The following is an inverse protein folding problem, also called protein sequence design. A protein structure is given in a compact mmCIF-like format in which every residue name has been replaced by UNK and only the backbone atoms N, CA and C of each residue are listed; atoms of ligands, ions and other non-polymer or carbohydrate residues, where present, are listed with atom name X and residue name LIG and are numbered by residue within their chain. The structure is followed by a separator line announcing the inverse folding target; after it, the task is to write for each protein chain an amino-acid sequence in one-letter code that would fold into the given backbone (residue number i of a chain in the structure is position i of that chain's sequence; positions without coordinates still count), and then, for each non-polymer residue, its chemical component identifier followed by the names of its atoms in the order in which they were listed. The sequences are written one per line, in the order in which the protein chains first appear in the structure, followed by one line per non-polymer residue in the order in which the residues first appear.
data_IF_073087035513
#
_entry.id   IF_073087035513
#
_cell.length_a   1.000
_cell.length_b   1.000
_cell.length_c   1.000
_cell.angle_alpha   90.00
_cell.angle_beta   90.00
_cell.angle_gamma   90.00
#
_symmetry.space_group_name_H-M   'P 1'
#
loop_
_entity.id
_entity.type
_entity.pdbx_description
1 polymer ?
#
# COMPACT_ATOMS: atom_id res chain seq x y z
N UNK A 1 -13.21 7.72 -12.18
CA UNK A 1 -12.73 6.93 -12.05
C UNK A 1 -11.37 7.06 -11.64
N UNK A 2 -10.45 6.41 -10.25
CA UNK A 2 -8.55 6.49 -10.28
C UNK A 2 -8.13 5.60 -10.85
N UNK A 3 -6.71 5.58 -11.65
CA UNK A 3 -5.90 4.66 -11.99
C UNK A 3 -4.71 5.32 -11.27
N UNK A 4 -4.75 3.92 -10.39
CA UNK A 4 -3.32 4.07 -10.08
C UNK A 4 -2.29 3.40 -10.78
N UNK A 5 -1.03 3.38 -10.35
CA UNK A 5 0.36 2.79 -10.87
C UNK A 5 0.08 1.49 -10.90
N UNK A 6 1.82 0.83 -11.25
CA UNK A 6 1.65 -0.69 -11.13
C UNK A 6 2.41 -0.73 -10.35
N UNK A 7 3.34 -2.24 -10.33
CA UNK A 7 4.31 -2.69 -9.78
C UNK A 7 5.62 -2.16 -9.38
N UNK A 8 6.26 -1.93 -8.65
CA UNK A 8 7.42 -1.11 -8.11
C UNK A 8 8.66 -1.77 -8.06
N UNK A 9 8.13 -3.15 -7.48
CA UNK A 9 9.19 -4.11 -7.11
C UNK A 9 9.93 -4.82 -8.87
N UNK A 10 9.58 -5.19 -9.39
CA UNK A 10 9.83 -5.42 -10.85
C UNK A 10 10.38 -4.44 -11.15
N UNK A 11 10.23 -3.11 -11.20
CA UNK A 11 10.35 -1.83 -12.04
C UNK A 11 11.83 -1.66 -11.69
N UNK A 12 12.36 -2.50 -10.16
CA UNK A 12 13.42 -1.53 -9.15
C UNK A 12 14.26 -2.62 -9.80
N UNK A 13 13.75 -4.21 -10.16
CA UNK A 13 14.81 -4.95 -10.23
C UNK A 13 15.53 -5.05 -11.59
N UNK A 14 14.50 -4.46 -12.75
CA UNK A 14 14.87 -4.00 -14.14
C UNK A 14 15.90 -3.09 -14.41
N UNK A 15 15.75 -2.59 -12.91
CA UNK A 15 17.12 -1.19 -12.88
C UNK A 15 18.01 -1.64 -11.55
N UNK A 16 17.99 -2.59 -11.08
CA UNK A 16 19.25 -2.95 -10.65
C UNK A 16 19.18 -3.55 -9.23
N UNK A 17 17.85 -3.71 -8.78
CA UNK A 17 17.76 -3.54 -7.54
C UNK A 17 17.89 -5.84 -7.53
N UNK A 18 19.13 -6.06 -6.88
CA UNK A 18 19.56 -7.39 -6.72
C UNK A 18 18.76 -8.14 -5.68
N UNK A 19 18.56 -9.35 -5.87
CA UNK A 19 17.88 -10.59 -5.22
C UNK A 19 17.96 -10.37 -3.31
N UNK A 20 16.90 -10.18 -2.71
CA UNK A 20 18.01 -10.12 -1.28
C UNK A 20 17.81 -9.03 -1.03
N UNK A 21 17.69 -7.84 -1.65
CA UNK A 21 18.12 -6.40 -1.48
C UNK A 21 16.73 -5.66 -0.93
N UNK A 22 16.78 -4.79 0.14
CA UNK A 22 15.54 -4.62 0.25
C UNK A 22 15.15 -2.85 -0.47
N UNK A 23 13.97 -2.84 -1.02
CA UNK A 23 13.85 -2.12 -1.67
C UNK A 23 13.67 -0.39 -1.64
N UNK A 24 13.00 -0.41 -0.41
CA UNK A 24 13.28 0.90 0.23
C UNK A 24 14.66 1.74 0.37
N UNK A 25 15.26 0.63 0.80
CA UNK A 25 16.64 1.14 0.87
C UNK A 25 17.54 1.37 -0.29
N UNK A 26 17.25 0.54 -1.12
CA UNK A 26 17.51 0.98 -2.65
C UNK A 26 16.97 1.96 -3.29
N UNK A 27 15.61 2.13 -3.43
CA UNK A 27 15.04 3.37 -3.88
C UNK A 27 15.40 4.57 -2.77
N UNK A 28 15.84 4.38 -1.78
CA UNK A 28 16.38 5.66 -1.11
C UNK A 28 17.95 6.25 -1.36
N UNK A 29 18.49 4.89 -1.46
CA UNK A 29 20.21 5.04 -2.31
C UNK A 29 20.16 5.80 -3.53
N UNK A 30 19.32 5.53 -4.47
CA UNK A 30 18.87 5.92 -5.77
C UNK A 30 17.38 6.28 -6.50
N UNK A 31 17.63 7.64 -5.26
CA UNK A 31 15.94 8.38 -6.17
C UNK A 31 15.31 8.85 -6.79
N UNK A 32 16.86 8.84 -7.97
CA UNK A 32 16.22 9.38 -9.62
C UNK A 32 15.89 8.16 -9.91
N UNK A 33 16.19 6.54 -9.93
CA UNK A 33 15.58 5.32 -10.34
C UNK A 33 14.15 5.76 -9.83
N UNK A 34 13.36 5.95 -8.79
CA UNK A 34 11.87 6.28 -8.25
C UNK A 34 11.58 7.06 -8.82
N UNK A 35 12.06 8.40 -9.00
CA UNK A 35 11.68 9.27 -10.22
C UNK A 35 11.22 8.79 -11.48
N UNK A 36 12.08 8.14 -12.28
CA UNK A 36 11.83 7.83 -13.16
C UNK A 36 10.79 6.72 -13.75
N UNK A 37 11.04 5.70 -12.74
CA UNK A 37 9.75 4.57 -12.51
C UNK A 37 7.88 5.26 -12.03
N UNK A 38 8.24 6.64 -11.56
CA UNK A 38 6.86 7.10 -11.44
C UNK A 38 6.26 8.29 -12.68
N UNK A 39 7.23 8.58 -13.13
CA UNK A 39 7.19 9.28 -14.14
C UNK A 39 6.58 8.69 -15.22
N UNK A 40 7.32 7.45 -15.54
CA UNK A 40 6.74 6.56 -16.92
C UNK A 40 5.14 6.37 -16.47
N UNK A 41 5.12 5.59 -15.42
CA UNK A 41 3.63 5.64 -14.76
C UNK A 41 2.74 6.68 -15.07
N UNK A 42 3.14 7.77 -14.28
CA UNK A 42 1.99 8.85 -15.20
C UNK A 42 2.26 9.00 -16.20
N UNK A 43 2.89 8.87 -17.22
CA UNK A 43 2.88 9.37 -18.53
C UNK A 43 2.03 8.23 -19.42
N UNK A 44 2.24 6.69 -18.98
CA UNK A 44 1.17 5.64 -19.35
C UNK A 44 0.08 6.29 -18.87
N UNK A 45 -0.49 7.09 -17.95
CA UNK A 45 -1.92 7.60 -17.75
C UNK A 45 -2.15 7.49 -15.99
N UNK A 46 -1.52 6.94 -14.89
CA UNK A 46 -2.10 6.84 -14.34
C UNK A 46 -1.94 8.05 -13.18
N UNK A 47 -3.15 8.48 -12.18
CA UNK A 47 -3.43 9.28 -11.42
C UNK A 47 -2.98 9.13 -10.36
N UNK A 48 -2.62 7.79 -9.38
CA UNK A 48 -2.47 7.96 -8.35
C UNK A 48 -0.59 6.77 -8.19
N UNK A 49 0.48 7.50 -7.86
CA UNK A 49 1.53 7.00 -7.80
C UNK A 49 1.67 6.64 -6.00
N UNK A 50 2.03 5.26 -5.88
CA UNK A 50 2.47 4.65 -4.37
C UNK A 50 3.89 4.28 -4.63
N UNK A 51 3.56 5.46 -3.52
CA UNK A 51 5.93 5.72 -3.10
C UNK A 51 6.24 4.02 -2.26
N UNK A 52 7.49 4.00 -2.97
CA UNK A 52 8.56 2.75 -2.29
C UNK A 52 8.42 3.00 -0.97
N UNK A 53 7.49 2.60 -0.29
CA UNK A 53 7.27 2.60 1.04
C UNK A 53 6.28 1.91 1.87
N UNK A 54 6.13 0.25 1.14
CA UNK A 54 5.58 -0.74 1.56
C UNK A 54 6.02 -1.60 2.65
N UNK A 55 7.20 -1.65 2.62
CA UNK A 55 8.26 -2.32 3.88
C UNK A 55 8.90 -1.47 4.72
N UNK A 56 8.20 -0.25 4.50
CA UNK A 56 9.39 0.80 5.18
C UNK A 56 8.60 1.12 6.79
N UNK A 57 9.23 -0.03 7.44
CA UNK A 57 8.84 -0.10 8.93
C UNK A 57 10.31 -0.25 9.74
N UNK A 58 9.89 0.16 10.97
CA UNK A 58 11.18 -0.63 11.87
C UNK A 58 11.73 -1.82 12.55
N UNK A 59 11.07 -2.66 11.52
CA UNK A 59 11.01 -4.69 11.60
C UNK A 59 11.58 -4.44 10.64
N UNK A 60 11.34 -3.91 9.67
CA UNK A 60 11.85 -4.20 7.87
C UNK A 60 12.87 -3.47 7.43
N UNK A 61 13.16 -2.41 7.91
CA UNK A 61 13.87 -1.74 7.28
C UNK A 61 15.61 -2.16 7.81
N UNK A 62 16.71 -2.26 6.94
CA UNK A 62 18.28 -2.44 7.53
C UNK A 62 18.49 -1.67 8.10
N UNK A 63 19.69 -2.41 9.05
CA UNK A 63 20.30 -0.88 10.32
C UNK A 63 21.04 0.07 9.14
N UNK A 64 21.22 1.21 9.75
CA UNK A 64 21.87 2.53 9.20
C UNK A 64 20.81 3.40 8.37
N UNK A 65 19.76 2.84 8.42
CA UNK A 65 18.68 3.34 7.31
C UNK A 65 17.54 3.94 8.64
N UNK A 66 17.34 5.44 8.29
CA UNK A 66 16.08 6.03 9.16
C UNK A 66 14.89 6.68 8.44
N UNK A 67 13.62 5.78 8.88
CA UNK A 67 12.84 5.77 8.48
C UNK A 67 11.92 6.63 8.13
N UNK A 68 12.08 7.63 9.10
CA UNK A 68 11.47 9.24 8.26
C UNK A 68 12.48 9.75 6.92
N UNK A 69 13.44 9.36 6.94
CA UNK A 69 14.74 9.82 6.06
C UNK A 69 13.86 9.16 4.40
N UNK A 70 13.66 7.94 4.85
CA UNK A 70 13.12 6.91 3.75
C UNK A 70 12.14 7.41 3.17
N UNK A 71 11.27 7.72 4.20
CA UNK A 71 9.78 7.85 3.57
C UNK A 71 9.66 9.07 2.90
N UNK A 72 10.29 9.99 3.85
CA UNK A 72 10.66 11.32 2.62
C UNK A 72 11.18 12.02 1.52
N UNK A 73 12.49 10.88 1.01
CA UNK A 73 12.92 11.01 -0.66
C UNK A 73 12.05 10.10 -0.90
N UNK A 74 11.29 8.79 -0.19
CA UNK A 74 10.24 7.84 -1.53
C UNK A 74 8.88 9.34 -2.06
N UNK A 75 8.41 9.84 -0.80
CA UNK A 75 7.50 10.78 -1.64
C UNK A 75 8.07 11.84 -2.06
N UNK A 76 8.56 12.63 -2.23
CA UNK A 76 9.74 13.70 -2.63
C UNK A 76 9.95 13.22 -4.13
N UNK A 77 10.41 11.84 -4.30
CA UNK A 77 10.71 11.31 -5.73
C UNK A 77 9.40 11.23 -6.07
N UNK A 78 8.32 10.86 -6.18
CA UNK A 78 7.28 11.15 -6.51
C UNK A 78 6.36 11.90 -7.04
N UNK A 79 6.75 12.89 -5.81
CA UNK A 79 6.29 14.39 -6.43
C UNK A 79 7.06 14.96 -7.31
N UNK A 80 8.48 14.87 -7.24
CA UNK A 80 8.72 15.18 -8.85
C UNK A 80 8.70 14.82 -9.69
N UNK A 81 8.40 13.41 -10.01
CA UNK A 81 7.72 12.68 -11.30
C UNK A 81 6.47 13.50 -11.92
N UNK A 82 5.79 13.86 -10.36
CA UNK A 82 4.25 14.25 -10.73
C UNK A 82 4.29 15.41 -11.58
N UNK A 83 5.62 16.74 -10.73
CA UNK A 83 5.70 17.93 -11.45
C UNK A 83 6.65 17.48 -12.99
N UNK A 84 7.10 16.74 -13.31
CA UNK A 84 7.75 16.78 -14.43
C UNK A 84 6.96 15.79 -15.40
N UNK A 85 5.41 15.34 -15.23
CA UNK A 85 4.48 15.38 -15.91
C UNK A 85 3.54 15.86 -16.51
N UNK A 86 3.36 16.75 -17.76
CA UNK A 86 2.06 17.51 -18.07
C UNK A 86 1.44 16.86 -19.22
N UNK A 87 0.68 16.06 -18.75
CA UNK A 87 -0.41 15.25 -19.75
C UNK A 87 -2.02 15.68 -19.24
N UNK A 88 -2.20 16.74 -18.65
CA UNK A 88 -3.24 17.48 -17.91
C UNK A 88 -4.47 16.69 -17.11
N UNK A 89 -3.62 15.65 -16.80
CA UNK A 89 -4.30 15.24 -15.56
C UNK A 89 -4.04 15.23 -14.34
N UNK A 90 -5.30 15.30 -13.71
CA UNK A 90 -4.89 15.00 -12.18
C UNK A 90 -3.77 14.34 -11.45
N UNK A 91 -2.78 14.26 -10.47
CA UNK A 91 -1.87 13.54 -10.27
C UNK A 91 -1.80 13.51 -8.65
N UNK A 92 -1.75 12.26 -7.93
CA UNK A 92 -1.61 12.01 -6.37
C UNK A 92 -0.39 11.18 -6.00
N UNK A 93 -0.34 11.52 -5.21
CA UNK A 93 1.11 10.70 -4.38
C UNK A 93 0.67 9.74 -2.92
N UNK A 94 0.72 8.70 -3.06
CA UNK A 94 -0.28 7.80 -2.14
C UNK A 94 1.10 6.90 -1.69
N UNK A 95 1.14 7.29 -0.05
CA UNK A 95 2.10 6.48 0.91
C UNK A 95 1.85 5.04 0.83
N UNK A 96 2.43 4.26 0.66
CA UNK A 96 2.04 2.83 0.38
C UNK A 96 2.46 2.08 1.59
N UNK A 97 1.77 1.29 2.61
CA UNK A 97 1.87 0.64 3.93
C UNK A 97 1.28 -0.32 3.79
N UNK A 98 2.35 -1.28 3.64
CA UNK A 98 1.97 -3.17 3.56
C UNK A 98 1.98 -3.87 4.72
N UNK A 99 2.29 -4.76 4.93
CA UNK A 99 1.64 -5.40 5.83
C UNK A 99 3.04 -5.13 7.21
N UNK A 100 2.98 -5.39 8.65
CA UNK A 100 4.35 -5.30 9.53
C UNK A 100 5.52 -6.14 8.93
N UNK A 101 5.02 -7.33 9.29
CA UNK A 101 5.89 -8.46 8.95
C UNK A 101 5.91 -9.63 9.96
N UNK A 102 5.36 -9.24 11.39
CA UNK A 102 5.47 -10.63 12.42
C UNK A 102 3.37 -10.28 12.63
N UNK A 103 3.71 -11.83 12.74
CA UNK A 103 1.97 -11.92 13.10
C UNK A 103 1.37 -11.12 14.72
N UNK A 104 0.35 -10.61 14.43
CA UNK A 104 -0.17 -10.16 15.67
C UNK A 104 -0.62 -11.31 16.94
N UNK A 105 -0.44 -11.11 18.37
CA UNK A 105 -1.01 -12.44 19.43
C UNK A 105 -2.84 -12.15 18.93
N UNK A 106 -3.07 -13.14 19.16
CA UNK A 106 -2.52 -14.47 19.59
C UNK A 106 -2.30 -15.26 19.31
N UNK A 107 -2.28 -15.30 17.50
CA UNK A 107 -1.05 -16.15 16.08
C UNK A 107 0.10 -15.56 16.34
N UNK A 108 0.53 -14.57 16.60
CA UNK A 108 1.92 -14.48 16.76
C UNK A 108 2.20 -13.64 17.94
N UNK A 109 3.68 -13.29 18.26
CA UNK A 109 4.08 -12.15 19.57
C UNK A 109 3.59 -10.76 19.58
N UNK A 110 3.34 -10.08 18.41
CA UNK A 110 3.39 -8.66 18.36
C UNK A 110 2.14 -7.96 18.89
N UNK A 111 1.91 -7.24 19.85
CA UNK A 111 0.43 -6.95 20.42
C UNK A 111 0.15 -5.69 19.58
N UNK A 112 -1.26 -5.52 19.45
CA UNK A 112 -2.37 -4.87 19.16
C UNK A 112 -1.24 -3.32 19.12
N UNK A 113 -0.98 -3.10 20.58
CA UNK A 113 -0.66 -1.43 20.16
C UNK A 113 0.25 -0.85 20.01
N UNK A 114 1.25 -2.50 20.14
CA UNK A 114 2.67 -2.44 19.16
C UNK A 114 2.49 -1.87 17.96
N UNK A 115 1.81 -3.02 17.18
CA UNK A 115 1.12 -2.76 15.65
C UNK A 115 0.98 -0.89 15.30
N UNK A 116 -0.46 -1.09 16.16
CA UNK A 116 -0.62 0.18 16.26
C UNK A 116 0.71 1.69 16.27
N UNK A 117 0.96 1.73 17.60
CA UNK A 117 2.17 2.64 17.09
C UNK A 117 3.56 2.37 15.76
N UNK A 118 3.73 1.61 15.34
CA UNK A 118 4.54 1.15 14.45
C UNK A 118 3.78 1.64 13.29
N UNK A 119 2.95 1.69 12.99
CA UNK A 119 2.03 1.94 11.64
C UNK A 119 1.82 3.68 11.77
N UNK A 120 1.45 4.02 12.97
CA UNK A 120 1.14 5.60 13.18
C UNK A 120 2.58 6.57 13.02
N UNK A 121 3.94 5.58 13.47
CA UNK A 121 4.78 6.42 13.01
C UNK A 121 5.40 6.48 11.11
N UNK A 122 4.80 5.84 10.59
CA UNK A 122 5.16 5.80 9.52
C UNK A 122 4.07 6.89 8.39
N UNK A 123 2.77 6.64 8.76
CA UNK A 123 1.80 7.49 8.62
C UNK A 123 1.67 8.46 8.99
N UNK A 124 2.14 9.21 10.24
CA UNK A 124 2.64 10.84 10.50
C UNK A 124 3.73 11.05 9.64
N UNK A 125 4.65 10.50 9.59
CA UNK A 125 5.51 11.41 8.80
C UNK A 125 5.16 11.18 7.11
N UNK A 126 4.36 10.10 6.80
CA UNK A 126 4.22 10.34 5.33
C UNK A 126 2.95 11.40 5.13
N UNK A 127 2.46 12.15 5.81
CA UNK A 127 1.87 12.98 5.70
C UNK A 127 2.39 14.74 5.97
N UNK A 128 3.31 14.79 6.98
CA UNK A 128 4.86 15.59 7.17
C UNK A 128 5.28 15.47 6.08
N UNK A 129 5.31 15.06 5.46
CA UNK A 129 6.33 14.73 4.40
C UNK A 129 5.45 15.03 2.45
N UNK A 130 4.31 14.95 2.60
CA UNK A 130 3.44 15.96 1.77
C UNK A 130 2.50 14.90 0.96
N UNK A 131 2.24 13.46 1.26
CA UNK A 131 1.21 12.36 0.66
C UNK A 131 -0.06 13.03 0.47
N UNK A 132 -0.70 12.45 -0.40
CA UNK A 132 -1.73 13.13 -0.72
C UNK A 132 -3.19 12.21 0.13
N UNK A 133 -2.44 10.64 0.12
CA UNK A 133 -3.94 9.58 0.13
C UNK A 133 -2.29 8.58 0.82
N UNK A 134 -2.93 7.97 1.80
CA UNK A 134 -2.56 6.70 2.13
C UNK A 134 -3.43 5.33 2.00
N UNK A 135 -1.96 4.44 1.81
CA UNK A 135 -3.01 3.33 0.83
C UNK A 135 -2.48 2.08 2.06
N UNK A 136 -3.01 1.47 2.06
CA UNK A 136 -2.88 0.07 3.37
C UNK A 136 -3.21 -0.95 2.31
N UNK A 137 -2.07 -1.95 1.66
CA UNK A 137 -2.36 -2.82 1.19
C UNK A 137 -1.81 -4.63 1.63
N UNK A 138 -2.79 -5.28 0.14
CA UNK A 138 -1.48 -6.44 0.65
C UNK A 138 -1.99 -6.67 2.31
N UNK A 139 -3.04 -6.95 3.41
CA UNK A 139 -3.08 -7.09 4.17
C UNK A 139 -3.84 -8.81 3.76
N UNK A 140 -3.57 -9.36 4.98
CA UNK A 140 -3.45 -10.91 5.06
C UNK A 140 -4.28 -11.12 6.20
N UNK A 141 -4.17 -10.12 6.92
CA UNK A 141 -5.14 -10.28 8.65
C UNK A 141 -5.92 -9.27 8.72
N UNK A 142 -7.23 -9.38 9.42
CA UNK A 142 -8.17 -8.27 9.71
C UNK A 142 -7.43 -7.89 10.91
N UNK A 143 -6.93 -7.84 11.72
CA UNK A 143 -6.64 -7.70 13.10
C UNK A 143 -5.54 -6.66 13.02
N UNK A 144 -4.52 -6.86 11.86
CA UNK A 144 -3.37 -6.34 11.54
C UNK A 144 -4.45 -5.07 10.52
N UNK A 145 -4.54 -4.89 10.14
CA UNK A 145 -5.31 -3.90 9.81
C UNK A 145 -6.42 -2.98 9.65
N UNK A 146 -6.99 -3.56 10.83
CA UNK A 146 -7.77 -2.62 11.92
C UNK A 146 -6.75 -1.87 13.15
N UNK A 147 -5.41 -2.23 12.97
CA UNK A 147 -4.15 -1.32 13.69
C UNK A 147 -3.76 -0.66 13.45
N UNK A 148 -3.67 -0.53 11.56
CA UNK A 148 -3.26 0.54 10.56
C UNK A 148 -4.04 1.56 10.34
N UNK A 149 -5.69 0.88 9.92
CA UNK A 149 -6.68 1.79 9.84
C UNK A 149 -6.75 2.58 10.77
N UNK A 150 -6.43 2.35 12.33
CA UNK A 150 -7.16 2.99 13.71
C UNK A 150 -6.12 4.28 13.54
N UNK A 151 -4.41 3.74 13.03
CA UNK A 151 -3.29 4.84 13.14
C UNK A 151 -3.26 5.48 12.41
N UNK A 152 -4.01 5.18 11.17
CA UNK A 152 -4.28 6.52 10.03
C UNK A 152 -5.21 7.46 10.79
N UNK A 153 -6.44 6.91 10.70
CA UNK A 153 -7.41 7.91 11.47
C UNK A 153 -7.71 8.51 12.40
N UNK A 154 -6.75 8.65 13.19
CA UNK A 154 -6.50 8.93 14.59
C UNK A 154 -5.82 10.25 14.54
N UNK A 155 -4.46 9.94 13.73
CA UNK A 155 -3.32 10.90 14.02
C UNK A 155 -2.80 11.40 12.33
N UNK A 156 -3.74 11.53 10.92
CA UNK A 156 -3.65 11.87 10.10
C UNK A 156 -5.08 12.01 9.79
N UNK A 157 -5.14 13.14 8.69
CA UNK A 157 -5.71 13.88 8.05
C UNK A 157 -6.19 13.57 6.40
N UNK A 158 -5.43 12.63 5.96
CA UNK A 158 -5.41 12.42 4.42
C UNK A 158 -6.59 11.09 4.23
N UNK A 159 -7.42 10.85 3.20
CA UNK A 159 -7.80 9.68 3.08
C UNK A 159 -7.45 8.43 2.88
N UNK A 160 -7.71 7.29 3.41
CA UNK A 160 -7.30 5.67 3.67
C UNK A 160 -8.09 5.07 2.90
N UNK A 161 -7.30 4.83 1.97
CA UNK A 161 -7.78 3.07 1.16
C UNK A 161 -7.45 2.24 1.58
N UNK A 162 -8.30 0.90 1.81
CA UNK A 162 -7.70 -0.30 2.42
C UNK A 162 -8.30 -1.31 1.52
N UNK A 163 -6.98 -2.29 0.88
CA UNK A 163 -7.14 -3.33 0.55
C UNK A 163 -6.27 -5.00 1.01
N UNK A 164 -7.66 -5.64 1.18
CA UNK A 164 -6.65 -7.43 1.79
C UNK A 164 -6.52 -7.90 0.56
N UNK A 165 -5.48 -9.15 0.91
CA UNK A 165 -5.64 -10.41 -0.08
C UNK A 165 -6.57 -11.77 -0.09
N UNK A 166 -6.91 -12.24 -0.74
CA UNK A 166 -7.43 -13.82 -0.75
C UNK A 166 -6.80 -14.24 -1.18
N UNK A 167 -7.36 -15.52 -0.73
CA UNK A 167 -6.97 -16.82 -1.85
C UNK A 167 -8.48 -16.95 -2.37
N UNK A 168 -8.09 -18.01 -3.36
CA UNK A 168 -9.02 -18.38 -4.52
C UNK A 168 -11.16 -19.07 -3.94
N UNK A 169 -10.55 -19.33 -2.74
CA UNK A 169 -11.81 -19.78 -1.50
C UNK A 169 -12.38 -18.58 -1.20
N UNK A 170 -11.76 -17.40 -1.32
CA UNK A 170 -12.14 -16.30 -0.96
C UNK A 170 -11.96 -16.10 0.46
N UNK A 171 -10.69 -16.53 1.34
CA UNK A 171 -10.97 -15.96 2.64
C UNK A 171 -9.12 -15.45 2.65
N UNK A 172 -9.00 -14.34 3.48
CA UNK A 172 -7.49 -13.99 3.84
C UNK A 172 -7.21 -15.32 4.25
N UNK A 173 -5.58 -14.72 4.69
CA UNK A 173 -4.51 -16.14 5.34
C UNK A 173 -5.49 -16.15 6.61
N UNK A 174 -5.99 -15.57 7.63
CA UNK A 174 -6.42 -15.39 8.66
C UNK A 174 -7.83 -16.26 8.88
N UNK A 175 -8.67 -16.41 7.71
CA UNK A 175 -9.95 -16.62 7.58
C UNK A 175 -10.87 -15.70 7.23
N UNK A 176 -10.74 -14.48 7.53
CA UNK A 176 -11.31 -13.39 7.37
C UNK A 176 -11.81 -13.44 5.69
N UNK A 177 -13.36 -13.06 5.44
CA UNK A 177 -14.19 -13.15 4.11
C UNK A 177 -14.59 -11.55 3.92
N UNK A 178 -14.62 -11.27 2.35
CA UNK A 178 -14.36 -10.36 1.95
C UNK A 178 -15.54 -9.33 2.81
N UNK A 179 -16.97 -10.06 3.20
CA UNK A 179 -17.88 -9.42 3.48
C UNK A 179 -17.73 -8.89 5.07
N UNK A 180 -16.50 -9.71 5.83
CA UNK A 180 -16.45 -9.32 7.18
C UNK A 180 -15.44 -7.92 6.88
N UNK A 181 -14.57 -8.17 5.76
CA UNK A 181 -13.60 -7.22 5.76
C UNK A 181 -14.70 -5.63 5.61
N UNK A 182 -15.08 -5.71 4.44
CA UNK A 182 -16.15 -4.44 4.15
C UNK A 182 -16.98 -4.05 5.22
N UNK A 183 -17.45 -4.30 6.31
CA UNK A 183 -18.19 -4.12 7.05
C UNK A 183 -17.22 -3.39 8.22
N UNK A 184 -15.89 -4.54 9.20
CA UNK A 184 -15.09 -3.71 9.67
C UNK A 184 -14.27 -2.15 8.90
N UNK A 185 -14.31 -2.15 7.81
CA UNK A 185 -13.01 -1.16 7.22
C UNK A 185 -13.88 0.13 6.98
N UNK A 186 -14.96 0.04 6.22
CA UNK A 186 -15.98 1.19 6.45
C UNK A 186 -16.61 1.77 7.34
N UNK A 187 -16.99 0.62 8.28
CA UNK A 187 -17.17 0.92 9.72
C UNK A 187 -15.98 1.90 10.65
N UNK A 188 -14.80 1.41 10.18
CA UNK A 188 -13.55 2.15 10.97
C UNK A 188 -13.18 3.50 10.58
N UNK A 189 -14.07 3.60 8.92
CA UNK A 189 -13.87 5.17 8.78
C UNK A 189 -12.92 4.82 7.55
N UNK A 190 -12.47 3.78 6.35
CA UNK A 190 -11.69 3.51 5.37
C UNK A 190 -12.50 4.48 4.18
N UNK A 191 -11.64 5.22 3.27
CA UNK A 191 -12.36 6.17 2.95
C UNK A 191 -12.63 5.53 1.02
N UNK A 192 -11.50 4.16 0.41
CA UNK A 192 -12.30 3.27 -0.17
C UNK A 192 -11.40 1.79 0.55
N UNK A 193 -11.81 0.40 -0.50
CA UNK A 193 -11.76 -0.60 0.23
C UNK A 193 -11.69 -1.52 -0.90
N UNK A 194 -11.28 -2.83 -0.40
CA UNK A 194 -10.85 -3.37 -1.84
C UNK A 194 -9.95 -4.74 -2.25
N UNK A 195 -10.00 -4.98 -2.96
CA UNK A 195 -9.08 -6.23 -2.71
C UNK A 195 -7.18 -5.82 -3.99
N UNK A 196 -6.43 -6.50 -3.56
CA UNK A 196 -5.12 -6.65 -4.20
C UNK A 196 -4.37 -7.81 -4.40
N UNK A 197 -3.11 -8.30 -5.46
CA UNK A 197 -2.29 -9.33 -5.49
C UNK A 197 -3.30 -10.34 -5.34
N UNK A 198 -2.73 -11.64 -4.91
CA UNK A 198 -2.48 -13.09 -4.67
C UNK A 198 -3.06 -13.62 -5.95
N UNK A 199 -4.18 -12.85 -6.70
CA UNK A 199 -4.77 -13.94 -7.88
C UNK A 199 -5.06 -12.84 -8.96
N UNK A 200 -5.02 -13.27 -10.20
CA UNK A 200 -5.50 -12.73 -11.37
C UNK A 200 -6.89 -12.36 -11.83
N UNK A 201 -7.62 -11.28 -12.47
CA UNK A 201 -8.62 -10.80 -12.80
C UNK A 201 -9.68 -11.90 -12.95
N UNK A 202 -9.64 -13.01 -13.26
CA UNK A 202 -10.77 -14.04 -13.30
C UNK A 202 -11.14 -14.46 -11.90
N UNK A 203 -9.66 -14.65 -10.89
CA UNK A 203 -10.13 -15.42 -10.30
C UNK A 203 -11.12 -14.37 -9.09
N UNK A 204 -10.33 -13.16 -8.96
CA UNK A 204 -10.94 -11.81 -8.57
C UNK A 204 -12.46 -11.76 -8.62
N UNK A 205 -13.11 -11.70 -9.75
CA UNK A 205 -14.19 -11.39 -9.81
C UNK A 205 -15.24 -12.00 -8.95
N UNK A 206 -15.15 -13.26 -8.52
CA UNK A 206 -16.02 -13.46 -7.52
C UNK A 206 -15.79 -12.46 -6.56
N UNK A 207 -14.86 -12.48 -6.18
CA UNK A 207 -14.78 -11.85 -4.65
C UNK A 207 -15.12 -10.05 -4.47
N UNK A 208 -14.57 -9.63 -5.60
CA UNK A 208 -15.46 -7.89 -5.89
C UNK A 208 -16.48 -7.83 -5.85
N UNK A 209 -17.47 -8.83 -6.46
CA UNK A 209 -18.87 -9.04 -6.30
C UNK A 209 -19.22 -9.11 -5.07
N UNK A 210 -19.06 -9.86 -4.14
CA UNK A 210 -19.28 -10.34 -2.67
C UNK A 210 -18.57 -8.39 -1.63
N UNK A 211 -17.84 -8.13 -2.30
CA UNK A 211 -17.37 -6.46 -1.79
C UNK A 211 -18.52 -5.46 -2.17
N UNK A 212 -18.83 -5.48 -3.77
CA UNK A 212 -19.03 -4.55 -4.32
C UNK A 212 -20.74 -4.50 -3.39
N UNK A 213 -21.46 -5.77 -3.43
CA UNK A 213 -22.72 -5.87 -2.78
C UNK A 213 -23.19 -5.33 -1.51
N UNK A 214 -21.76 -5.39 -0.76
CA UNK A 214 -22.03 -4.44 0.68
C UNK A 214 -21.28 -2.99 0.98
N UNK A 215 -20.38 -2.61 0.02
CA UNK A 215 -19.57 -1.61 -0.07
C UNK A 215 -20.68 -0.23 -0.30
N UNK A 216 -20.41 0.75 0.41
CA UNK A 216 -21.00 1.61 0.27
C UNK A 216 -20.46 2.98 0.12
N UNK A 217 -18.99 3.25 -0.11
CA UNK A 217 -17.64 4.06 -0.25
C UNK A 217 -17.18 3.24 -1.66
N UNK A 218 -16.01 3.52 -2.17
CA UNK A 218 -15.09 3.38 -3.52
C UNK A 218 -14.61 1.87 -3.15
N UNK A 219 -14.88 1.44 -4.46
CA UNK A 219 -14.30 -0.27 -4.35
C UNK A 219 -13.23 0.20 -5.40
N UNK A 220 -11.47 -0.72 -4.30
CA UNK A 220 -10.72 -0.50 -5.28
C UNK A 220 -9.95 -1.56 -5.58
N UNK A 221 -9.65 -2.15 -6.79
CA UNK A 221 -9.23 -3.30 -7.33
C UNK A 221 -7.52 -3.60 -8.05
N UNK A 222 -6.67 -4.14 -7.99
CA UNK A 222 -5.72 -4.44 -8.26
C UNK A 222 -5.26 -5.84 -8.23
N UNK A 223 -5.85 -6.49 -9.49
CA UNK A 223 -5.13 -7.71 -9.66
C UNK A 223 -3.76 -8.24 -10.21
N UNK A 224 -2.89 -9.18 -9.80
CA UNK A 224 -2.26 -9.39 -10.63
C UNK A 224 -2.14 -9.76 -11.86
N UNK A 225 -1.11 -8.99 -13.20
CA UNK A 225 -1.44 -9.37 -14.24
C UNK A 225 -1.04 -10.94 -14.97
N UNK A 226 -1.50 -11.89 -14.08
CA UNK A 226 -0.82 -13.36 -14.19
C UNK A 226 0.04 -13.88 -13.41
N UNK A 227 0.09 -15.14 -13.36
CA UNK A 227 1.57 -15.85 -12.75
C UNK A 227 2.21 -15.39 -13.56
N UNK A 228 3.52 -15.30 -12.77
CA UNK A 228 4.50 -15.42 -13.55
C UNK A 228 5.31 -17.40 -14.32
N UNK A 229 5.04 -17.23 -15.64
CA UNK A 229 6.06 -17.99 -16.40
C UNK A 229 7.12 -18.76 -16.65
#
# INVERSE_FOLDING_TARGET
ILIFDGAMGTMLQGRGLQAGQNPEAFGFDNPDVLVDIHKEYFKAGANVATTDTFGCNELKLPQGYELEKVIDSAIKSAKKAASLVDNGKQKYVALDIGPIGEMLEPMGTLSFDRAYEIFKRQMVQGEKSGADIIVIETMMDLYEIKAALLAAKENTNLPVFCTMTFDENGRSFTGCLPESMVVTLQGLGADAIGVNCSLGPDLLVPIVEKIIIRATIPVMVQANAGLPC
#
